data_IF_741871535460
#
_entry.id   IF_741871535460
#
_cell.length_a   1.000
_cell.length_b   1.000
_cell.length_c   1.000
_cell.angle_alpha   90.00
_cell.angle_beta   90.00
_cell.angle_gamma   90.00
#
_symmetry.space_group_name_H-M   'P 1'
#
loop_
_entity.id
_entity.type
_entity.pdbx_description
1 polymer ?
#
# COMPACT_ATOMS: atom_id res chain seq x y z
N UNK A 1 -13.03 -10.48 -2.36
CA UNK A 1 -12.28 -9.18 -1.92
C UNK A 1 -10.60 -9.43 -2.14
N UNK A 2 -10.05 -8.45 -2.82
CA UNK A 2 -8.95 -8.79 -3.56
C UNK A 2 -8.06 -7.96 -2.61
N UNK A 3 -6.90 -9.37 -1.87
CA UNK A 3 -6.24 -8.71 -0.62
C UNK A 3 -4.68 -9.25 -0.89
N UNK A 4 -4.04 -8.37 -0.69
CA UNK A 4 -2.13 -8.96 -0.75
C UNK A 4 -1.60 -7.97 0.57
N UNK A 5 -0.63 -8.60 1.24
CA UNK A 5 -0.04 -8.36 2.49
C UNK A 5 1.92 -8.06 1.86
N UNK A 6 1.75 -6.65 2.28
CA UNK A 6 3.43 -6.17 1.67
C UNK A 6 4.26 -5.61 3.62
N UNK A 7 5.53 -5.50 3.37
CA UNK A 7 6.42 -5.51 4.64
C UNK A 7 6.07 -4.53 4.81
N UNK A 8 6.09 -3.52 6.44
CA UNK A 8 6.32 -2.47 6.77
C UNK A 8 7.36 -1.45 5.51
N UNK A 9 6.33 -0.57 5.00
CA UNK A 9 7.30 0.72 4.50
C UNK A 9 8.60 1.27 4.90
N UNK A 10 9.67 1.46 4.38
CA UNK A 10 10.83 2.23 5.26
C UNK A 10 10.47 3.25 5.70
N UNK A 11 11.02 4.35 6.64
CA UNK A 11 11.09 5.42 6.60
C UNK A 11 11.60 6.34 6.03
N UNK A 12 12.00 5.66 5.50
CA UNK A 12 13.04 6.70 3.77
C UNK A 12 12.14 6.73 2.81
N UNK A 13 10.96 6.13 3.02
CA UNK A 13 9.74 6.57 1.67
C UNK A 13 8.63 7.66 2.10
N UNK A 14 9.06 8.30 3.58
CA UNK A 14 8.26 9.42 3.99
C UNK A 14 8.60 10.49 3.37
N UNK A 15 7.69 10.99 2.83
CA UNK A 15 7.61 12.49 2.07
C UNK A 15 8.04 13.62 2.75
N UNK A 16 8.56 13.26 4.30
CA UNK A 16 8.77 14.37 5.38
C UNK A 16 10.41 13.92 5.88
N UNK A 17 11.11 12.72 4.96
CA UNK A 17 11.83 11.59 5.33
C UNK A 17 13.37 13.26 4.68
N UNK A 18 14.46 13.70 5.27
CA UNK A 18 15.63 14.18 5.37
C UNK A 18 16.76 13.42 4.90
N UNK A 19 16.25 12.35 3.98
CA UNK A 19 17.55 11.70 3.21
C UNK A 19 18.06 11.81 2.24
N UNK A 20 19.35 11.61 1.98
CA UNK A 20 20.07 11.71 0.50
C UNK A 20 18.72 11.09 -0.58
N UNK A 21 18.51 12.31 -2.15
CA UNK A 21 17.94 11.96 -2.79
C UNK A 21 18.27 10.15 -3.52
N UNK A 22 19.79 10.05 -3.76
CA UNK A 22 20.00 8.45 -3.95
C UNK A 22 19.64 7.67 -2.83
N UNK A 23 19.40 7.79 -1.57
CA UNK A 23 19.30 6.78 -0.82
C UNK A 23 17.44 6.82 -0.93
N UNK A 24 16.39 7.71 -1.09
CA UNK A 24 15.12 7.97 -1.24
C UNK A 24 14.89 6.91 -2.62
N UNK A 25 15.45 7.36 -3.20
CA UNK A 25 15.51 6.82 -5.00
C UNK A 25 15.63 4.76 -4.87
N UNK A 26 16.53 4.54 -4.02
CA UNK A 26 16.87 3.42 -3.89
C UNK A 26 15.24 2.68 -3.30
N UNK A 27 15.40 3.50 -2.20
CA UNK A 27 14.51 2.44 -1.17
C UNK A 27 13.01 2.65 -1.83
N UNK A 28 12.75 3.69 -3.16
CA UNK A 28 10.99 3.89 -3.77
C UNK A 28 11.39 2.56 -4.46
N UNK A 29 12.83 2.51 -5.36
CA UNK A 29 12.40 1.40 -6.27
C UNK A 29 12.62 0.06 -5.63
N UNK A 30 13.22 -0.53 -4.31
CA UNK A 30 12.95 -1.37 -3.96
C UNK A 30 11.67 -1.80 -3.49
N UNK A 31 10.93 -1.02 -2.42
CA UNK A 31 9.73 -1.21 -2.40
C UNK A 31 8.70 -1.57 -3.56
N UNK A 32 8.95 -0.76 -4.77
CA UNK A 32 8.06 -1.04 -6.03
C UNK A 32 8.32 -2.32 -6.20
N UNK A 33 9.55 -2.93 -6.98
CA UNK A 33 9.99 -4.20 -6.80
C UNK A 33 9.41 -5.38 -6.35
N UNK A 34 9.38 -5.20 -5.10
CA UNK A 34 8.72 -5.93 -4.47
C UNK A 34 7.32 -5.77 -4.13
N UNK A 35 6.36 -5.05 -4.19
CA UNK A 35 5.50 -4.79 -4.57
C UNK A 35 4.68 -5.64 -5.68
N UNK A 36 5.51 -5.10 -6.92
CA UNK A 36 4.97 -5.51 -8.13
C UNK A 36 5.22 -7.65 -8.14
N UNK A 37 6.12 -7.50 -7.24
CA UNK A 37 6.66 -9.55 -7.53
C UNK A 37 5.74 -9.83 -6.83
N UNK A 38 4.65 -9.42 -5.57
CA UNK A 38 4.75 -9.74 -4.45
C UNK A 38 2.91 -9.76 -4.72
N UNK A 39 2.18 -8.93 -5.25
CA UNK A 39 1.21 -8.87 -5.65
C UNK A 39 0.82 -9.46 -7.44
N UNK A 40 2.45 -9.71 -8.05
CA UNK A 40 2.26 -10.89 -9.26
C UNK A 40 1.75 -12.15 -9.12
N UNK A 41 2.75 -12.58 -7.30
CA UNK A 41 2.38 -14.06 -7.05
C UNK A 41 1.22 -13.64 -6.16
N UNK A 42 0.46 -12.96 -5.73
CA UNK A 42 -0.50 -12.42 -5.38
C UNK A 42 -1.87 -12.92 -6.33
N UNK A 43 -1.68 -12.89 -7.45
CA UNK A 43 -2.75 -13.41 -8.86
C UNK A 43 -3.46 -11.87 -9.38
N UNK A 44 -2.92 -11.14 -9.38
CA UNK A 44 -3.52 -9.77 -9.13
C UNK A 44 -3.10 -9.31 -10.73
N UNK A 45 -2.66 -10.03 -11.23
CA UNK A 45 -1.94 -9.77 -12.84
C UNK A 45 -3.20 -10.50 -13.72
N UNK A 46 -4.14 -9.49 -14.54
CA UNK A 46 -5.18 -10.26 -15.11
C UNK A 46 -6.46 -10.45 -14.39
N UNK A 47 -6.57 -9.81 -13.34
CA UNK A 47 -7.68 -9.77 -12.39
C UNK A 47 -9.14 -8.72 -13.34
N UNK A 48 -9.98 -9.14 -12.88
CA UNK A 48 -11.17 -8.67 -13.31
C UNK A 48 -11.62 -7.86 -12.29
N UNK A 49 -11.70 -6.60 -12.76
CA UNK A 49 -11.86 -5.39 -11.64
C UNK A 49 -13.49 -4.80 -11.39
N UNK A 50 -13.49 -4.38 -10.88
CA UNK A 50 -15.13 -3.81 -10.75
C UNK A 50 -14.98 -2.57 -11.65
N UNK A 51 -15.82 -1.81 -12.53
CA UNK A 51 -15.97 -0.58 -12.96
C UNK A 51 -15.67 0.74 -12.60
N UNK A 52 -15.16 1.75 -12.76
CA UNK A 52 -15.25 3.20 -12.14
C UNK A 52 -14.20 2.71 -11.20
N UNK A 53 -14.13 3.86 -9.77
CA UNK A 53 -13.27 4.10 -8.87
C UNK A 53 -13.59 2.82 -7.93
N UNK A 54 -12.01 2.35 -7.58
CA UNK A 54 -11.93 1.98 -6.80
C UNK A 54 -11.61 1.82 -5.16
N UNK A 55 -12.09 1.48 -4.26
CA UNK A 55 -11.66 1.53 -2.78
C UNK A 55 -10.45 1.09 -2.54
N UNK A 56 -9.44 1.62 -2.28
CA UNK A 56 -8.14 0.75 -1.60
C UNK A 56 -8.21 1.17 0.26
N UNK A 57 -8.54 0.03 0.75
CA UNK A 57 -8.36 0.01 1.74
C UNK A 57 -7.03 -0.84 2.68
N UNK A 58 -6.10 0.06 3.21
CA UNK A 58 -4.88 0.25 3.39
C UNK A 58 -4.49 -0.24 5.07
N UNK A 59 -4.80 -0.83 5.46
CA UNK A 59 -4.69 -1.18 6.99
C UNK A 59 -2.97 -1.67 7.65
N UNK A 60 -2.51 -0.92 8.43
CA UNK A 60 -0.89 -0.65 8.72
C UNK A 60 -1.13 -1.29 9.84
N UNK A 61 -0.45 -2.51 10.49
CA UNK A 61 -0.53 -3.20 11.37
C UNK A 61 1.34 -2.90 11.75
N UNK A 62 1.40 -1.54 13.02
CA UNK A 62 2.73 -1.47 13.17
C UNK A 62 3.51 -2.91 13.83
N UNK A 63 4.77 -2.30 14.09
CA UNK A 63 5.56 -3.70 14.36
C UNK A 63 5.93 -3.42 16.34
N UNK A 64 5.39 -2.22 16.81
CA UNK A 64 5.36 -1.84 18.03
C UNK A 64 4.06 -1.18 18.20
N UNK A 65 3.76 -0.86 19.53
CA UNK A 65 2.48 -0.38 19.87
C UNK A 65 2.21 1.38 19.68
N UNK A 66 3.69 1.44 19.59
CA UNK A 66 3.73 2.68 18.82
C UNK A 66 3.19 3.30 17.48
N UNK A 67 2.20 4.10 17.73
CA UNK A 67 1.14 4.60 16.63
C UNK A 67 1.21 5.52 15.78
N UNK A 68 1.57 5.57 14.41
CA UNK A 68 2.41 6.29 13.62
C UNK A 68 0.79 7.11 13.00
N UNK A 69 1.53 8.36 12.39
CA UNK A 69 0.31 9.55 11.94
C UNK A 69 -0.21 8.32 10.61
N UNK A 70 -1.93 8.10 10.17
CA UNK A 70 -2.14 7.76 8.78
C UNK A 70 -1.39 8.33 8.22
N UNK A 71 -1.44 9.92 7.75
CA UNK A 71 -1.02 10.67 6.95
C UNK A 71 0.07 10.33 6.54
N UNK A 72 1.28 10.28 7.33
CA UNK A 72 2.28 9.85 6.93
C UNK A 72 2.57 8.11 6.45
N UNK A 73 1.66 7.43 7.05
CA UNK A 73 1.67 6.11 6.58
C UNK A 73 1.67 6.37 5.28
N UNK A 74 0.38 6.58 5.04
CA UNK A 74 -0.24 6.87 3.36
C UNK A 74 0.91 7.33 2.68
N UNK A 75 1.57 8.29 2.60
CA UNK A 75 2.56 8.94 2.12
C UNK A 75 3.79 8.35 1.74
N UNK A 76 4.33 7.43 3.30
CA UNK A 76 4.94 6.10 2.62
C UNK A 76 4.65 5.11 1.81
N UNK A 77 3.28 4.32 1.83
CA UNK A 77 3.37 3.56 1.21
C UNK A 77 2.75 4.21 -0.84
N UNK A 78 3.20 5.32 -1.03
CA UNK A 78 3.16 5.75 -2.30
C UNK A 78 4.06 5.16 -3.71
N UNK A 79 4.95 3.80 -3.35
CA UNK A 79 5.27 3.75 -3.77
C UNK A 79 4.89 1.96 -4.28
N UNK A 80 3.95 1.35 -2.90
CA UNK A 80 3.47 0.20 -3.26
C UNK A 80 1.98 0.74 -3.85
N UNK A 81 1.39 1.64 -3.33
CA UNK A 81 0.43 1.98 -4.49
C UNK A 81 0.53 1.92 -6.03
N UNK A 82 1.58 2.47 -6.60
CA UNK A 82 1.91 2.67 -7.66
C UNK A 82 2.29 1.50 -8.10
N UNK A 83 3.08 0.72 -7.91
CA UNK A 83 3.26 -1.16 -8.22
C UNK A 83 2.32 -1.57 -8.12
N UNK A 84 1.35 -1.57 -7.34
CA UNK A 84 0.35 -2.68 -7.26
C UNK A 84 -0.77 -2.08 -8.49
N UNK A 85 -1.19 -0.50 -8.33
CA UNK A 85 -2.14 -0.21 -10.27
C UNK A 85 -0.87 -0.51 -11.40
N UNK A 86 0.47 -0.45 -11.21
CA UNK A 86 0.70 -1.26 -12.26
C UNK A 86 0.63 -3.05 -12.43
N UNK A 87 0.47 -3.42 -11.66
CA UNK A 87 0.36 -4.95 -11.95
C UNK A 87 -1.07 -5.30 -12.38
N UNK A 88 -2.09 -4.44 -11.95
CA UNK A 88 -3.76 -4.49 -12.23
C UNK A 88 -3.53 -3.78 -13.70
N UNK A 89 -2.87 -3.08 -14.37
CA UNK A 89 -2.83 -2.26 -15.37
C UNK A 89 -3.47 -1.26 -15.79
N UNK A 90 -4.03 -0.06 -14.45
CA UNK A 90 -4.94 0.40 -13.96
C UNK A 90 -3.79 1.61 -13.83
N UNK A 91 -4.89 3.21 -14.17
CA UNK A 91 -4.13 4.10 -13.46
C UNK A 91 -4.38 4.57 -12.04
N UNK A 92 -3.43 5.13 -10.85
CA UNK A 92 -3.57 4.91 -10.02
C UNK A 92 -4.75 5.51 -9.10
N UNK A 93 -4.99 6.45 -9.99
CA UNK A 93 -6.26 7.92 -9.72
C UNK A 93 -7.03 7.31 -9.55
N UNK A 94 -7.77 5.88 -10.57
CA UNK A 94 -8.57 4.91 -10.20
C UNK A 94 -9.17 4.35 -8.26
N UNK A 95 -8.53 4.46 -7.76
CA UNK A 95 -7.85 4.25 -5.99
C UNK A 95 -8.28 5.42 -5.22
N UNK A 96 -9.52 4.96 -4.28
CA UNK A 96 -9.84 6.20 -3.31
C UNK A 96 -9.00 5.55 -1.86
N UNK A 97 -7.89 6.02 -1.36
CA UNK A 97 -7.21 5.00 -0.56
C UNK A 97 -7.96 5.80 0.89
N UNK A 98 -7.97 4.62 1.49
CA UNK A 98 -8.71 4.67 3.29
C UNK A 98 -7.01 4.29 4.18
N UNK A 99 -6.13 4.80 4.46
CA UNK A 99 -5.51 3.97 5.33
C UNK A 99 -5.96 4.29 6.75
N UNK A 100 -6.07 3.58 7.42
CA UNK A 100 -6.16 2.88 9.07
C UNK A 100 -4.56 2.63 9.89
N UNK A 101 -4.49 2.62 10.60
CA UNK A 101 -3.28 2.43 11.69
C UNK A 101 -4.31 1.73 12.48
N UNK A 102 -3.88 -0.12 12.51
CA UNK A 102 -4.35 -0.59 14.03
C UNK A 102 -3.56 -0.48 14.95
N UNK A 103 -4.53 -0.54 16.02
CA UNK A 103 -3.95 -0.77 17.54
C UNK A 103 -3.29 -1.88 17.55
N UNK A 104 -3.75 -3.27 16.80
CA UNK A 104 -2.98 -4.63 16.97
C UNK A 104 -1.62 -4.61 16.40
N UNK A 105 -0.56 -4.52 17.11
CA UNK A 105 0.83 -4.73 16.39
C UNK A 105 1.37 -6.28 15.81
N UNK A 106 1.76 -6.06 14.54
CA UNK A 106 2.31 -7.47 14.31
C UNK A 106 3.75 -7.36 13.87
N UNK A 107 4.20 -8.28 14.95
CA UNK A 107 6.05 -8.97 14.84
C UNK A 107 6.45 -8.28 13.45
N UNK A 108 7.46 -7.32 13.02
CA UNK A 108 8.05 -6.84 11.96
C UNK A 108 7.34 -5.80 11.31
N UNK A 109 5.88 -5.71 11.64
CA UNK A 109 4.83 -4.67 10.73
C UNK A 109 4.72 -5.39 9.59
N UNK A 110 3.47 -5.35 9.12
CA UNK A 110 2.95 -5.24 7.97
C UNK A 110 1.62 -4.27 7.25
N UNK A 111 1.57 -4.37 6.36
CA UNK A 111 0.50 -3.54 5.82
C UNK A 111 -0.06 -4.42 4.44
N UNK A 112 -1.65 -4.40 4.70
CA UNK A 112 -2.73 -5.32 4.34
C UNK A 112 -2.96 -4.39 3.23
N UNK A 113 -3.47 -4.75 1.80
CA UNK A 113 -3.99 -3.56 0.87
C UNK A 113 -5.44 -4.74 0.60
N UNK A 114 -6.36 -4.19 0.22
CA UNK A 114 -7.75 -4.88 -0.26
C UNK A 114 -8.38 -3.63 -0.77
N UNK A 115 -9.22 -4.16 -1.98
CA UNK A 115 -9.73 -3.85 -3.13
C UNK A 115 -11.13 -3.74 -3.18
N UNK A 116 -12.01 -3.10 -2.87
CA UNK A 116 -13.51 -3.31 -3.07
C UNK A 116 -14.16 -2.42 -4.23
N UNK A 117 -14.91 -3.01 -5.02
CA UNK A 117 -15.55 -1.73 -5.70
C UNK A 117 -16.76 -0.70 -5.26
N UNK A 118 -16.67 0.34 -6.43
CA UNK A 118 -16.93 1.88 -5.67
C UNK A 118 -18.45 1.94 -5.26
N UNK A 119 -19.33 0.70 -5.58
CA UNK A 119 -20.14 0.95 -4.76
C UNK A 119 -20.63 -0.15 -2.99
N UNK A 120 -19.42 -0.34 -2.62
CA UNK A 120 -19.34 -0.92 -1.51
C UNK A 120 -18.12 0.14 -0.21
N UNK A 121 -18.84 0.98 0.41
CA UNK A 121 -18.26 2.06 0.91
C UNK A 121 -17.84 1.95 2.90
N UNK A 122 -18.29 0.56 3.14
CA UNK A 122 -17.93 -0.28 3.85
C UNK A 122 -16.41 -1.11 3.97
N UNK A 123 -15.88 -0.49 5.10
CA UNK A 123 -14.17 -1.60 5.09
C UNK A 123 -14.63 -3.25 5.33
N UNK A 124 -14.15 -4.10 4.59
CA UNK A 124 -14.38 -5.22 4.86
C UNK A 124 -13.61 -5.74 5.83
#
# INVERSE_FOLDING_TARGET
>A
MITVTLPWPSKDLSPNARVHWARKAKATKSARQRDVLTAFQAGWKGMQLPTGRLHLWIDFYPPTKQMPDDDNMLGRCKAYRDGLAQVLGIDDQRFISHPLVRAEPRKGGEVVFIITGASQDVHP
#
